data_IF_812642700745
#
_entry.id   IF_812642700745
#
_cell.length_a   1.000
_cell.length_b   1.000
_cell.length_c   1.000
_cell.angle_alpha   90.00
_cell.angle_beta   90.00
_cell.angle_gamma   90.00
#
_symmetry.space_group_name_H-M   'P 1'
#
loop_
_entity.id
_entity.type
_entity.pdbx_description
1 polymer ?
#
# COMPACT_ATOMS: atom_id res chain seq x y z
N UNK A 1 -37.26 -2.96 -2.41
CA UNK A 1 -35.91 -2.75 -1.81
C UNK A 1 -34.90 -2.17 -2.96
N UNK A 2 -34.18 -1.69 -2.92
CA UNK A 2 -33.18 -1.49 -3.93
C UNK A 2 -32.49 -2.07 -3.85
N UNK A 3 -31.26 -3.16 -3.98
CA UNK A 3 -30.63 -3.70 -3.72
C UNK A 3 -29.31 -3.62 -4.20
N UNK A 4 -29.42 -2.77 -5.81
CA UNK A 4 -27.90 -2.58 -5.82
C UNK A 4 -27.51 -1.56 -5.47
N UNK A 5 -28.51 -0.16 -5.33
CA UNK A 5 -28.38 1.09 -4.69
C UNK A 5 -27.34 0.98 -3.19
N UNK A 6 -28.45 0.10 -2.60
CA UNK A 6 -28.25 -0.17 -1.50
C UNK A 6 -26.60 -1.13 -0.81
N UNK A 7 -26.39 -2.05 -1.75
CA UNK A 7 -25.44 -2.58 -2.25
C UNK A 7 -24.12 -1.94 -2.18
N UNK A 8 -24.13 -1.09 -3.06
CA UNK A 8 -23.45 -0.03 -3.15
C UNK A 8 -22.86 1.01 -2.29
N UNK A 9 -23.91 1.57 -1.33
CA UNK A 9 -23.96 2.08 -0.21
C UNK A 9 -23.48 1.52 0.39
N UNK A 10 -23.55 0.04 0.68
CA UNK A 10 -22.99 -0.54 2.01
C UNK A 10 -21.58 -1.10 1.67
N UNK A 11 -21.45 -1.04 0.66
CA UNK A 11 -20.46 -1.30 0.20
C UNK A 11 -18.86 -0.42 0.91
N UNK A 12 -18.43 -1.75 2.14
CA UNK A 12 -17.07 -0.56 2.73
C UNK A 12 -16.40 0.10 1.13
N UNK A 13 -15.82 1.40 1.72
CA UNK A 13 -14.89 2.06 1.02
C UNK A 13 -13.43 1.43 1.39
N UNK A 14 -12.62 1.42 0.47
CA UNK A 14 -11.28 0.77 0.85
C UNK A 14 -10.61 1.88 0.56
N UNK A 15 -8.85 2.30 1.72
CA UNK A 15 -8.13 3.25 1.17
C UNK A 15 -6.62 2.97 1.47
N UNK A 16 -6.34 2.72 0.36
CA UNK A 16 -4.99 2.95 0.08
C UNK A 16 -4.00 3.99 0.16
N UNK A 17 -2.86 3.84 1.02
CA UNK A 17 -2.20 4.77 0.64
C UNK A 17 -0.57 4.30 -0.02
N UNK A 18 0.02 4.94 -0.93
CA UNK A 18 1.03 4.73 -1.57
C UNK A 18 1.87 5.42 -1.09
N UNK A 19 3.09 5.14 -1.24
CA UNK A 19 4.14 6.32 -0.39
C UNK A 19 6.09 5.85 -1.51
N UNK A 20 6.18 6.76 -2.33
CA UNK A 20 6.81 6.91 -3.30
C UNK A 20 7.20 8.26 -3.54
N UNK A 21 8.88 8.24 -3.35
CA UNK A 21 9.41 9.30 -4.16
C UNK A 21 9.33 9.79 -5.06
N UNK A 22 9.54 8.96 -5.86
CA UNK A 22 9.16 9.28 -7.66
C UNK A 22 7.86 9.59 -7.95
N UNK A 23 7.66 10.82 -8.49
CA UNK A 23 6.16 11.38 -9.05
C UNK A 23 5.91 10.40 -9.80
N UNK A 24 6.83 9.61 -11.29
CA UNK A 24 6.23 9.01 -12.14
C UNK A 24 5.91 7.65 -11.56
N UNK A 25 6.82 7.11 -10.86
CA UNK A 25 6.42 5.53 -10.17
C UNK A 25 5.11 5.45 -9.55
N UNK A 26 4.94 6.72 -8.67
CA UNK A 26 3.63 6.68 -8.12
C UNK A 26 2.64 6.67 -8.56
N UNK A 27 2.89 7.49 -9.91
CA UNK A 27 1.49 7.90 -10.41
C UNK A 27 1.51 6.21 -10.93
N UNK A 28 2.27 5.69 -11.86
CA UNK A 28 1.89 4.57 -12.11
C UNK A 28 1.11 3.62 -11.05
N UNK A 29 1.89 3.44 -10.01
CA UNK A 29 0.70 2.98 -8.85
C UNK A 29 -0.19 3.05 -8.85
N UNK A 30 -0.62 4.29 -8.74
CA UNK A 30 -2.14 5.05 -8.56
C UNK A 30 -2.57 4.63 -9.69
N UNK A 31 -2.39 4.65 -10.54
CA UNK A 31 -3.24 4.29 -11.89
C UNK A 31 -3.43 2.44 -12.09
N UNK A 32 -2.50 1.80 -11.93
CA UNK A 32 -2.85 0.34 -11.62
C UNK A 32 -4.27 0.23 -10.73
N UNK A 33 -3.60 0.76 -9.65
CA UNK A 33 -5.45 1.28 -8.15
C UNK A 33 -6.45 1.33 -8.78
N UNK A 34 -6.57 2.27 -9.10
CA UNK A 34 -7.16 3.10 -9.55
C UNK A 34 -8.61 2.10 -10.28
N UNK A 35 -8.20 0.79 -10.79
CA UNK A 35 -8.84 -0.33 -11.75
C UNK A 35 -9.49 -1.06 -10.61
N UNK A 36 -9.36 -0.57 -9.21
CA UNK A 36 -9.69 -1.48 -8.00
C UNK A 36 -11.52 -0.41 -7.97
N UNK A 37 -12.27 -0.96 -7.75
CA UNK A 37 -13.71 -0.28 -7.44
C UNK A 37 -13.80 -0.08 -5.90
N UNK A 38 -14.37 0.94 -5.61
CA UNK A 38 -14.56 1.38 -4.26
C UNK A 38 -13.00 2.06 -3.92
N UNK A 39 -12.11 1.36 -3.92
CA UNK A 39 -10.67 2.26 -3.27
C UNK A 39 -10.05 3.41 -3.76
N UNK A 40 -10.43 4.45 -2.80
CA UNK A 40 -9.67 5.26 -2.66
C UNK A 40 -8.13 5.27 -2.32
N UNK A 41 -7.43 6.12 -2.76
CA UNK A 41 -5.75 6.71 -2.68
C UNK A 41 -5.79 7.93 -2.23
N UNK A 42 -4.66 7.87 -1.12
CA UNK A 42 -3.94 9.08 -0.72
C UNK A 42 -2.13 8.65 -1.24
N UNK A 43 -1.82 9.62 -1.74
CA UNK A 43 -0.33 9.75 -1.91
C UNK A 43 0.80 10.32 -0.87
N UNK A 44 2.17 9.89 -0.66
CA UNK A 44 3.08 10.05 0.04
C UNK A 44 3.97 9.98 -0.57
N UNK A 45 4.72 11.62 -0.53
CA UNK A 45 6.33 11.25 -1.00
C UNK A 45 7.44 11.28 -0.57
N UNK A 46 7.27 10.70 0.79
CA UNK A 46 8.15 10.13 1.65
C UNK A 46 7.49 9.02 2.81
N UNK A 47 8.32 8.48 3.55
CA UNK A 47 8.32 8.11 4.85
C UNK A 47 7.46 9.09 5.91
N UNK A 48 8.20 9.53 6.08
CA UNK A 48 7.48 11.07 6.74
C UNK A 48 6.04 11.65 6.36
N UNK A 49 6.10 12.23 5.37
CA UNK A 49 4.71 12.14 4.86
C UNK A 49 3.90 11.38 5.46
N UNK A 50 4.34 9.67 4.97
CA UNK A 50 3.60 8.35 5.33
C UNK A 50 2.85 8.72 6.68
N UNK A 51 3.64 8.94 7.69
CA UNK A 51 3.59 8.96 8.92
C UNK A 51 2.39 9.80 9.22
N UNK A 52 2.46 11.27 8.75
CA UNK A 52 1.51 12.24 8.89
C UNK A 52 -0.02 11.78 8.65
N UNK A 53 0.23 11.04 7.00
CA UNK A 53 -0.97 10.61 6.87
C UNK A 53 -1.70 9.91 7.67
N UNK A 54 -0.73 8.88 8.42
CA UNK A 54 -1.43 7.80 9.13
C UNK A 54 -1.56 8.39 10.19
N UNK A 55 -1.32 9.62 10.89
CA UNK A 55 -1.93 9.99 11.93
C UNK A 55 -3.23 10.53 11.92
N UNK A 56 -3.85 10.91 10.60
CA UNK A 56 -4.97 11.34 10.70
C UNK A 56 -6.07 10.48 10.33
N UNK A 57 -5.67 9.54 9.64
CA UNK A 57 -6.40 8.35 9.05
C UNK A 57 -6.60 6.95 8.78
N UNK A 58 -7.26 6.55 8.67
CA UNK A 58 -7.19 4.88 8.45
C UNK A 58 -6.67 4.37 7.36
N UNK A 59 -5.79 3.58 6.93
CA UNK A 59 -5.62 2.48 5.80
C UNK A 59 -6.07 0.96 5.83
N UNK A 60 -6.22 0.65 4.69
CA UNK A 60 -6.58 -0.59 4.39
C UNK A 60 -5.53 -1.26 3.37
N UNK A 61 -4.69 -1.00 3.66
CA UNK A 61 -3.76 -1.10 2.48
C UNK A 61 -2.65 -0.32 2.19
N UNK A 62 -0.92 -0.66 2.91
CA UNK A 62 -0.14 0.83 2.19
C UNK A 62 1.07 -0.27 1.57
N UNK A 63 1.60 0.88 -0.10
CA UNK A 63 2.19 0.03 -0.87
C UNK A 63 3.43 1.20 -0.59
N UNK A 64 4.32 0.35 -0.25
CA UNK A 64 5.58 1.52 0.01
C UNK A 64 6.95 0.99 -1.06
N UNK A 65 7.95 1.90 -1.35
CA UNK A 65 9.18 1.79 -1.89
C UNK A 65 10.38 1.34 -0.44
N UNK A 66 11.39 0.94 -0.39
CA UNK A 66 12.80 0.76 0.58
C UNK A 66 13.22 1.93 0.05
N UNK A 67 13.42 2.25 -0.80
CA UNK A 67 14.74 3.71 -0.98
C UNK A 67 13.90 5.09 -1.09
N UNK A 68 13.84 5.71 0.15
CA UNK A 68 13.06 6.90 0.15
C UNK A 68 14.22 7.77 0.82
N UNK A 69 14.45 9.15 0.62
CA UNK A 69 15.46 9.50 1.76
C UNK A 69 14.68 10.28 2.97
N UNK A 70 15.22 9.97 4.05
CA UNK A 70 15.17 10.62 5.68
C UNK A 70 14.86 9.05 6.04
N UNK A 71 13.52 8.82 5.90
CA UNK A 71 12.92 7.28 6.15
C UNK A 71 12.59 6.63 4.90
N UNK A 72 13.80 5.39 5.01
CA UNK A 72 13.27 4.30 4.20
C UNK A 72 12.01 3.52 4.24
N UNK A 73 12.04 2.69 3.42
CA UNK A 73 10.75 1.95 3.49
C UNK A 73 10.67 0.54 4.76
N UNK A 74 11.66 0.39 5.24
CA UNK A 74 11.73 -0.74 6.17
C UNK A 74 11.40 0.68 7.60
N UNK A 75 11.67 1.35 7.41
CA UNK A 75 11.59 2.16 8.94
C UNK A 75 10.29 2.23 9.09
N UNK A 76 9.89 2.35 7.88
CA UNK A 76 8.23 3.19 7.51
C UNK A 76 7.54 1.65 8.31
N UNK A 77 7.92 0.50 7.65
CA UNK A 77 7.14 -0.79 8.15
C UNK A 77 7.61 -1.04 9.56
N UNK A 78 8.39 -0.71 10.19
CA UNK A 78 8.40 -1.14 11.83
C UNK A 78 7.99 -0.08 12.44
N UNK A 79 7.61 1.21 12.07
CA UNK A 79 6.63 2.09 12.74
C UNK A 79 5.04 2.22 12.66
N UNK A 80 4.55 1.53 11.33
CA UNK A 80 3.40 1.28 10.86
C UNK A 80 3.08 -0.02 12.34
N UNK A 81 4.05 -0.88 12.48
CA UNK A 81 3.55 -2.26 13.10
C UNK A 81 3.69 -1.59 14.74
N UNK A 82 4.32 -0.48 15.11
CA UNK A 82 4.15 -0.29 16.35
C UNK A 82 2.99 0.60 16.62
N UNK A 83 2.59 0.91 15.66
CA UNK A 83 1.19 1.88 15.56
C UNK A 83 -0.20 1.05 15.88
N UNK A 84 -1.03 0.99 17.07
CA UNK A 84 -2.13 0.49 17.61
C UNK A 84 -3.34 0.33 16.37
N UNK A 85 -3.34 1.42 15.95
CA UNK A 85 -4.25 1.55 14.81
C UNK A 85 -4.15 0.69 13.53
N UNK A 86 -2.92 0.58 13.07
CA UNK A 86 -2.60 0.12 12.20
C UNK A 86 -1.35 -1.45 12.17
N UNK A 87 -1.25 -1.42 13.26
CA UNK A 87 -0.25 -2.76 13.44
C UNK A 87 -0.47 -3.89 12.28
N UNK A 88 -1.84 -4.20 12.08
CA UNK A 88 -2.65 -5.46 11.20
C UNK A 88 -2.39 -5.04 9.41
N UNK A 89 -2.12 -3.65 9.30
CA UNK A 89 -2.77 -3.09 7.88
C UNK A 89 -1.76 -3.72 6.81
N UNK A 90 -2.23 -4.92 6.14
CA UNK A 90 -1.24 -5.50 4.86
C UNK A 90 -0.31 -3.95 4.26
N UNK A 91 0.94 -4.33 4.16
CA UNK A 91 1.97 -3.63 3.78
C UNK A 91 2.20 -4.01 2.23
N UNK A 92 2.48 -3.80 1.32
CA UNK A 92 3.08 -3.91 0.19
C UNK A 92 4.53 -3.05 -0.47
N UNK A 93 5.01 -3.78 -0.34
CA UNK A 93 7.07 -3.34 -0.78
C UNK A 93 6.61 -3.20 -1.97
N UNK A 94 6.98 -2.29 -2.91
CA UNK A 94 7.07 -1.95 -3.99
C UNK A 94 8.75 -1.39 -4.48
N UNK A 95 10.02 -2.36 -4.96
CA UNK A 95 10.67 -1.80 -5.14
C UNK A 95 11.89 -2.07 -5.75
N UNK A 96 12.79 -1.42 -6.83
CA UNK A 96 14.32 -1.90 -7.78
C UNK A 96 14.81 -3.21 -6.79
N UNK A 97 14.66 -3.11 -5.22
CA UNK A 97 15.87 -4.14 -4.42
C UNK A 97 15.52 -5.25 -4.51
N UNK A 98 16.24 -6.34 -5.23
CA UNK A 98 15.29 -7.17 -5.69
C UNK A 98 16.57 -8.45 -4.79
N UNK A 99 17.46 -7.77 -3.81
CA UNK A 99 18.25 -8.50 -3.05
C UNK A 99 17.54 -9.41 -2.34
N UNK A 100 17.49 -10.91 -2.12
CA UNK A 100 17.09 -12.11 -1.38
C UNK A 100 17.39 -11.19 0.15
N UNK A 101 18.03 -10.67 0.94
CA UNK A 101 18.17 -10.07 1.52
C UNK A 101 17.13 -9.32 2.34
N UNK A 102 17.17 -8.18 1.12
CA UNK A 102 15.94 -7.18 1.79
C UNK A 102 14.85 -7.43 1.69
N UNK A 103 14.68 -8.76 1.01
CA UNK A 103 13.15 -9.18 0.91
C UNK A 103 12.79 -10.04 2.09
N UNK A 104 14.10 -10.67 2.53
CA UNK A 104 13.90 -10.64 4.21
C UNK A 104 13.66 -10.43 5.39
N UNK A 105 14.67 -8.93 5.36
CA UNK A 105 14.29 -8.24 6.20
C UNK A 105 12.76 -7.39 6.34
N UNK A 106 12.40 -7.02 4.82
CA UNK A 106 11.14 -6.67 4.92
C UNK A 106 9.88 -7.42 5.71
N UNK A 107 10.06 -8.61 4.86
CA UNK A 107 9.03 -9.86 5.48
C UNK A 107 9.50 -10.17 7.19
N UNK A 108 10.34 -9.87 7.51
CA UNK A 108 10.85 -9.93 9.28
C UNK A 108 10.08 -9.63 9.80
N UNK A 109 10.33 -7.33 8.95
CA UNK A 109 9.39 -6.33 9.80
C UNK A 109 8.43 -6.42 9.76
N UNK A 110 7.42 -7.55 9.20
CA UNK A 110 6.32 -7.42 8.92
C UNK A 110 5.35 -7.29 7.65
N UNK A 111 6.14 -6.94 6.86
CA UNK A 111 5.64 -6.97 5.26
C UNK A 111 4.65 -8.07 4.76
N UNK A 112 3.48 -7.34 4.15
CA UNK A 112 3.01 -8.46 3.37
C UNK A 112 3.39 -9.41 2.11
N UNK A 113 4.22 -8.47 1.49
CA UNK A 113 4.21 -8.63 -0.05
C UNK A 113 5.16 -7.71 -0.38
N UNK A 114 5.97 -8.43 -1.40
CA UNK A 114 7.21 -7.97 -1.69
C UNK A 114 7.40 -7.74 -3.21
N UNK A 115 7.21 -6.64 -3.99
CA UNK A 115 6.97 -6.71 -5.50
C UNK A 115 8.14 -5.37 -6.23
N UNK A 116 9.35 -6.36 -7.18
CA UNK A 116 10.16 -5.41 -7.85
C UNK A 116 10.02 -5.14 -8.72
N UNK A 117 10.40 -3.45 -8.75
CA UNK A 117 10.30 -2.92 -10.42
C UNK A 117 10.86 -3.45 -11.07
N UNK A 118 10.22 -3.77 -12.44
CA UNK A 118 9.20 -2.75 -13.13
C UNK A 118 8.15 -3.02 -12.49
N UNK A 119 7.17 -1.39 -12.27
CA UNK A 119 5.60 -1.67 -12.50
C UNK A 119 4.86 -2.40 -13.22
N UNK A 120 4.08 -3.78 -12.89
CA UNK A 120 3.10 -4.11 -13.61
C UNK A 120 2.26 -4.09 -12.82
N UNK A 121 1.04 -3.78 -13.96
CA UNK A 121 -0.22 -3.50 -13.24
C UNK A 121 -1.09 -4.67 -12.56
N UNK A 122 -1.16 -5.68 -13.65
CA UNK A 122 -1.47 -7.19 -13.31
C UNK A 122 -1.10 -8.03 -11.76
N UNK A 123 0.01 -7.62 -11.91
CA UNK A 123 0.86 -8.12 -10.81
C UNK A 123 0.50 -7.02 -9.61
N UNK A 124 0.74 -5.86 -9.49
CA UNK A 124 0.40 -4.63 -8.54
C UNK A 124 -1.38 -5.46 -7.82
N UNK A 125 -2.17 -5.49 -9.03
CA UNK A 125 -3.66 -5.64 -8.78
C UNK A 125 -3.86 -7.17 -8.06
N UNK A 126 -3.13 -8.35 -8.72
CA UNK A 126 -3.37 -9.45 -7.98
C UNK A 126 -3.34 -9.37 -6.26
N UNK A 127 -1.82 -8.56 -5.87
CA UNK A 127 -1.67 -8.59 -4.79
C UNK A 127 -2.30 -7.58 -4.10
N UNK A 128 -2.66 -6.90 -4.50
CA UNK A 128 -3.56 -5.91 -3.59
C UNK A 128 -4.91 -6.39 -3.27
N UNK A 129 -5.87 -7.37 -4.52
CA UNK A 129 -6.73 -7.78 -4.14
C UNK A 129 -6.90 -9.25 -3.15
N UNK A 130 -5.81 -9.72 -3.49
CA UNK A 130 -4.89 -10.86 -2.70
C UNK A 130 -5.35 -10.04 -1.06
N UNK A 131 -4.43 -9.36 -0.68
CA UNK A 131 -4.83 -8.74 0.40
C UNK A 131 -5.47 -8.16 0.68
N UNK A 132 -6.50 -7.26 0.62
CA UNK A 132 -7.92 -6.91 1.01
C UNK A 132 -8.95 -8.03 0.66
N UNK A 133 -8.38 -9.56 0.40
CA UNK A 133 -9.91 -10.09 0.04
C UNK A 133 -10.67 -9.97 -0.68
N UNK A 134 -10.60 -9.21 -1.54
CA UNK A 134 -11.47 -8.98 -2.84
C UNK A 134 -11.59 -10.08 -3.81
N UNK A 135 -12.73 -10.13 -4.37
CA UNK A 135 -13.05 -11.37 -5.42
C UNK A 135 -12.29 -10.82 -6.76
N UNK A 136 -11.80 -11.60 -7.91
CA UNK A 136 -10.91 -10.90 -9.01
C UNK A 136 -12.18 -10.95 -9.91
#
# INVERSE_FOLDING_TARGET
MVPRAVSEASRPELHALVVEDSPMMRQLLVFALARVPGLRITEADDGVDALRKLAGQRFDIILTDINMPIMDGLKLVRRVRADAAHKDVPIVIVTTESAEEDRKRAMALGANAYVTKPIQAPRILEVVRELLKLES
#
